data_IF_576789115745
#
_entry.id   IF_576789115745
#
_cell.length_a   1.000
_cell.length_b   1.000
_cell.length_c   1.000
_cell.angle_alpha   90.00
_cell.angle_beta   90.00
_cell.angle_gamma   90.00
#
_symmetry.space_group_name_H-M   'P 1'
#
loop_
_entity.id
_entity.type
_entity.pdbx_description
1 polymer ?
#
# COMPACT_ATOMS: atom_id res chain seq x y z
N UNK A 1 0.58 -11.39 -26.47
CA UNK A 1 -0.57 -11.11 -25.89
C UNK A 1 -0.08 -10.57 -24.22
N UNK A 2 0.82 -10.36 -23.85
CA UNK A 2 1.62 -10.07 -22.28
C UNK A 2 2.00 -8.49 -22.21
N UNK A 3 1.25 -7.63 -23.05
CA UNK A 3 0.64 -6.30 -22.57
C UNK A 3 -1.23 -6.57 -22.00
N UNK A 4 -1.79 -7.14 -22.71
CA UNK A 4 -3.38 -7.04 -22.60
C UNK A 4 -3.81 -7.81 -21.15
N UNK A 5 -2.80 -8.56 -20.15
CA UNK A 5 -3.17 -8.84 -19.40
C UNK A 5 -2.62 -7.97 -18.14
N UNK A 6 -1.58 -7.34 -17.78
CA UNK A 6 -1.18 -6.25 -16.57
C UNK A 6 -1.96 -5.11 -16.81
N UNK A 7 -2.16 -4.94 -18.52
CA UNK A 7 -3.31 -3.98 -18.88
C UNK A 7 -4.89 -4.34 -17.89
N UNK A 8 -5.52 -4.92 -18.31
CA UNK A 8 -6.70 -5.21 -17.54
C UNK A 8 -7.01 -5.67 -16.14
N UNK A 9 -6.00 -6.33 -15.44
CA UNK A 9 -5.42 -6.15 -14.44
C UNK A 9 -5.08 -5.06 -13.42
N UNK A 10 -4.81 -3.87 -14.44
CA UNK A 10 -4.39 -2.77 -13.69
C UNK A 10 -6.05 -2.14 -13.99
N UNK A 11 -6.74 -1.83 -14.35
CA UNK A 11 -8.04 -1.58 -15.02
C UNK A 11 -8.99 -2.02 -14.31
N UNK A 12 -8.83 -3.77 -13.54
CA UNK A 12 -9.46 -3.99 -12.31
C UNK A 12 -9.10 -3.44 -11.22
N UNK A 13 -7.83 -3.23 -10.89
CA UNK A 13 -7.58 -2.60 -9.87
C UNK A 13 -8.24 -1.83 -9.43
N UNK A 14 -7.99 -0.46 -10.65
CA UNK A 14 -8.91 0.88 -11.02
C UNK A 14 -10.22 0.88 -10.54
N UNK A 15 -10.89 -0.12 -11.29
CA UNK A 15 -12.19 -0.25 -11.37
C UNK A 15 -12.86 -0.57 -9.42
N UNK A 16 -12.14 -1.12 -8.92
CA UNK A 16 -12.80 -1.69 -7.19
C UNK A 16 -12.74 -0.39 -6.97
N UNK A 17 -11.63 0.33 -6.47
CA UNK A 17 -11.48 1.88 -5.80
C UNK A 17 -13.01 3.00 -6.68
N UNK A 18 -12.37 2.81 -8.10
CA UNK A 18 -14.08 4.17 -8.75
C UNK A 18 -15.61 2.99 -7.95
N UNK A 19 -15.70 1.89 -8.21
CA UNK A 19 -16.87 1.49 -7.81
C UNK A 19 -17.18 1.56 -6.15
N UNK A 20 -16.09 1.98 -5.88
CA UNK A 20 -15.98 2.12 -3.97
C UNK A 20 -16.16 3.15 -4.02
N UNK A 21 -16.00 4.24 -4.63
CA UNK A 21 -16.24 5.89 -4.23
C UNK A 21 -17.34 6.25 -5.57
N UNK A 22 -17.57 5.76 -6.52
CA UNK A 22 -18.99 5.44 -7.21
C UNK A 22 -20.36 5.45 -6.44
N UNK A 23 -19.82 4.09 -5.76
CA UNK A 23 -21.10 3.39 -4.43
C UNK A 23 -21.12 4.30 -3.33
N UNK A 24 -20.23 5.12 -2.67
CA UNK A 24 -20.00 6.06 -2.00
C UNK A 24 -20.98 7.35 -2.41
N UNK A 25 -20.66 8.04 -3.57
CA UNK A 25 -21.33 8.92 -4.20
C UNK A 25 -22.93 8.38 -4.40
N UNK A 26 -22.84 7.52 -5.08
CA UNK A 26 -24.21 6.81 -5.15
C UNK A 26 -25.80 6.94 -4.14
N UNK A 27 -24.55 6.15 -3.02
CA UNK A 27 -25.24 6.48 -1.63
C UNK A 27 -25.62 7.61 -0.78
N UNK A 28 -24.71 8.43 -0.97
CA UNK A 28 -25.16 9.33 -0.39
C UNK A 28 -26.07 10.18 -1.33
N UNK A 29 -25.96 10.08 -2.78
CA UNK A 29 -27.32 10.91 -3.54
C UNK A 29 -28.80 10.06 -3.22
N UNK A 30 -28.63 8.91 -3.00
CA UNK A 30 -29.89 8.33 -2.69
C UNK A 30 -30.19 8.68 -1.01
N UNK A 31 -29.28 8.70 -0.52
CA UNK A 31 -29.92 9.70 0.85
C UNK A 31 -30.33 11.07 1.04
N UNK A 32 -30.11 11.43 0.33
CA UNK A 32 -30.67 12.97 -0.20
C UNK A 32 -31.69 13.08 -1.11
N UNK A 33 -32.42 11.99 -1.04
CA UNK A 33 -33.86 11.60 -2.31
C UNK A 33 -34.91 11.70 -0.78
N UNK A 34 -34.46 11.74 0.71
CA UNK A 34 -35.48 11.77 1.31
C UNK A 34 -35.32 13.02 2.54
N UNK A 35 -34.51 13.54 2.26
CA UNK A 35 -34.17 14.76 3.24
C UNK A 35 -33.67 15.81 3.02
N UNK A 36 -34.16 17.54 3.42
CA UNK A 36 -33.63 18.56 3.16
C UNK A 36 -32.55 19.27 3.63
N UNK A 37 -31.13 18.49 3.11
CA UNK A 37 -30.46 18.63 4.03
C UNK A 37 -29.58 19.74 2.96
N UNK A 38 -29.21 20.93 3.56
CA UNK A 38 -28.52 21.91 3.12
C UNK A 38 -27.24 22.01 2.85
N UNK A 39 -26.79 20.54 2.03
CA UNK A 39 -25.18 20.33 2.20
C UNK A 39 -24.21 20.80 1.42
N UNK A 40 -24.79 22.83 1.10
CA UNK A 40 -23.73 23.65 1.00
C UNK A 40 -23.30 24.35 1.59
N UNK A 41 -23.32 24.23 3.39
CA UNK A 41 -22.59 25.51 4.11
C UNK A 41 -20.88 25.34 3.37
N UNK A 42 -19.93 26.44 3.55
CA UNK A 42 -18.98 26.52 3.21
C UNK A 42 -18.07 25.41 4.88
N UNK A 43 -18.58 25.82 6.01
CA UNK A 43 -18.35 24.84 6.51
C UNK A 43 -17.64 23.60 6.83
N UNK A 44 -19.17 23.18 6.12
CA UNK A 44 -19.54 21.47 5.69
C UNK A 44 -18.78 21.05 4.72
N UNK A 45 -18.45 21.81 3.64
CA UNK A 45 -17.17 21.63 2.74
C UNK A 45 -16.04 21.52 3.19
N UNK A 46 -15.17 22.23 4.26
CA UNK A 46 -14.21 22.38 4.94
C UNK A 46 -13.98 21.50 5.63
N UNK A 47 -15.09 21.15 6.67
CA UNK A 47 -14.81 19.73 7.04
C UNK A 47 -15.04 18.53 6.64
N UNK A 48 -15.76 18.57 5.29
CA UNK A 48 -15.04 17.28 4.51
C UNK A 48 -13.98 16.80 3.53
N UNK A 49 -13.42 17.77 3.11
CA UNK A 49 -12.20 18.16 3.30
C UNK A 49 -10.78 17.77 4.62
N UNK A 50 -11.09 18.20 5.20
CA UNK A 50 -10.11 17.59 6.27
C UNK A 50 -10.74 16.19 6.61
N UNK A 51 -11.59 15.52 6.99
CA UNK A 51 -12.19 14.24 6.51
C UNK A 51 -10.64 12.64 5.35
N UNK A 52 -10.98 13.81 4.69
CA UNK A 52 -10.56 13.38 3.09
C UNK A 52 -8.75 13.75 3.28
N UNK A 53 -8.38 14.76 3.77
CA UNK A 53 -6.94 14.61 3.76
C UNK A 53 -6.06 13.36 4.71
N UNK A 54 -7.07 13.68 6.09
CA UNK A 54 -6.80 12.37 7.63
C UNK A 54 -6.79 11.31 6.83
N UNK A 55 -8.26 10.78 5.82
CA UNK A 55 -7.81 9.51 5.61
C UNK A 55 -6.80 9.91 4.65
N UNK A 56 -6.21 10.37 3.80
CA UNK A 56 -5.19 10.27 2.58
C UNK A 56 -3.88 9.96 3.26
N UNK A 57 -4.20 10.37 4.81
CA UNK A 57 -2.85 10.91 5.55
C UNK A 57 -2.27 9.81 5.79
N UNK A 58 -3.77 9.14 6.62
CA UNK A 58 -3.55 7.95 7.19
C UNK A 58 -3.11 6.73 6.23
N UNK A 59 -3.66 6.24 5.24
CA UNK A 59 -3.01 5.87 4.15
C UNK A 59 -1.63 5.84 3.73
N UNK A 60 -1.47 7.45 3.43
CA UNK A 60 -0.11 7.55 2.64
C UNK A 60 0.99 7.31 3.82
N UNK A 61 0.72 7.52 5.35
CA UNK A 61 1.49 7.06 6.46
C UNK A 61 1.48 5.76 6.46
N UNK A 62 0.67 5.34 7.31
CA UNK A 62 0.07 3.73 7.30
C UNK A 62 0.92 2.63 6.46
N UNK A 63 0.11 2.81 5.39
CA UNK A 63 0.10 1.75 4.09
C UNK A 63 1.11 1.95 3.23
N UNK A 64 1.57 3.00 3.05
CA UNK A 64 2.70 3.06 2.14
C UNK A 64 4.17 3.23 2.77
N UNK A 65 4.50 4.34 3.95
CA UNK A 65 4.93 4.17 4.68
C UNK A 65 5.65 3.44 5.42
N UNK A 66 4.47 3.16 7.13
CA UNK A 66 4.50 2.30 7.85
C UNK A 66 5.05 0.49 7.20
N UNK A 67 4.11 0.12 6.19
CA UNK A 67 4.46 -1.01 5.54
C UNK A 67 5.95 -1.41 5.00
N UNK A 68 6.10 0.20 3.87
CA UNK A 68 7.99 -0.11 3.30
C UNK A 68 9.14 -0.54 4.82
N UNK A 69 8.72 0.28 5.47
CA UNK A 69 9.88 0.52 6.88
C UNK A 69 9.62 -0.97 7.38
N UNK A 70 8.64 -1.41 7.70
CA UNK A 70 8.50 -2.63 8.07
C UNK A 70 9.27 -3.98 6.90
N UNK A 71 8.76 -3.55 6.40
CA UNK A 71 9.39 -4.57 4.51
C UNK A 71 10.61 -4.68 5.08
N UNK A 72 11.90 -3.41 5.62
CA UNK A 72 12.76 -3.24 5.20
C UNK A 72 13.06 -3.98 6.63
N UNK A 73 13.11 -4.17 7.71
CA UNK A 73 12.90 -4.27 9.02
C UNK A 73 12.95 -5.93 9.26
N UNK A 74 11.87 -6.39 8.55
CA UNK A 74 11.77 -7.89 8.34
C UNK A 74 12.91 -8.59 7.30
N UNK A 75 13.41 -7.46 6.26
CA UNK A 75 14.34 -8.31 5.33
C UNK A 75 15.72 -7.99 6.44
N UNK A 76 16.18 -7.55 7.50
CA UNK A 76 16.81 -7.88 8.54
C UNK A 76 16.60 -8.70 9.51
N UNK A 77 15.52 -9.42 9.69
CA UNK A 77 14.97 -10.00 10.72
C UNK A 77 15.31 -11.09 10.12
N UNK A 78 14.86 -11.44 8.87
CA UNK A 78 14.64 -12.65 8.39
C UNK A 78 14.92 -13.14 7.10
N UNK A 79 16.00 -12.23 6.73
CA UNK A 79 17.11 -12.51 5.34
C UNK A 79 16.74 -11.30 4.31
N UNK A 80 17.16 -11.13 3.67
CA UNK A 80 16.90 -9.90 2.55
C UNK A 80 15.58 -10.32 1.43
N UNK A 81 16.03 -11.91 0.96
CA UNK A 81 15.27 -12.61 0.18
C UNK A 81 14.32 -12.70 0.71
N UNK A 82 13.63 -12.00 2.25
CA UNK A 82 12.44 -12.45 2.73
C UNK A 82 11.49 -11.41 2.25
N UNK A 83 11.95 -10.20 2.00
CA UNK A 83 11.40 -9.26 2.05
C UNK A 83 11.83 -8.35 0.57
N UNK A 84 13.23 -8.85 -0.30
CA UNK A 84 13.76 -8.67 -1.82
C UNK A 84 14.12 -9.39 -2.58
N UNK A 85 13.08 -10.65 -2.01
CA UNK A 85 13.23 -12.13 -3.56
C UNK A 85 12.94 -11.37 -4.82
N UNK A 86 12.32 -10.71 -5.00
CA UNK A 86 12.27 -9.75 -6.51
C UNK A 86 13.61 -9.46 -7.19
N UNK A 87 14.42 -8.95 -6.33
CA UNK A 87 15.86 -8.45 -6.50
C UNK A 87 16.62 -9.69 -6.68
N UNK A 88 16.52 -10.95 -6.11
CA UNK A 88 17.28 -12.54 -6.68
C UNK A 88 16.64 -12.92 -8.00
N UNK A 89 15.09 -12.86 -7.87
CA UNK A 89 15.04 -13.07 -8.91
C UNK A 89 15.29 -12.48 -10.28
N UNK A 90 15.03 -10.84 -10.49
CA UNK A 90 15.88 -10.35 -11.78
C UNK A 90 17.82 -10.82 -11.80
N UNK A 91 18.29 -11.39 -10.34
CA UNK A 91 19.88 -11.16 -10.55
C UNK A 91 19.76 -12.56 -11.28
N UNK A 92 18.75 -13.65 -11.26
CA UNK A 92 18.58 -15.04 -12.14
C UNK A 92 18.95 -14.56 -13.78
N UNK A 93 17.32 -14.31 -13.59
CA UNK A 93 17.55 -13.39 -15.18
C UNK A 93 18.16 -12.24 -15.73
N UNK A 94 19.13 -11.39 -14.97
CA UNK A 94 20.14 -10.74 -15.56
C UNK A 94 21.14 -11.47 -15.88
N UNK A 95 21.62 -12.94 -15.38
CA UNK A 95 23.15 -13.91 -15.20
C UNK A 95 22.73 -14.96 -16.91
N UNK A 96 21.15 -14.90 -17.12
CA UNK A 96 20.87 -15.38 -18.17
C UNK A 96 21.44 -14.57 -19.40
N UNK A 97 20.24 -13.36 -18.96
CA UNK A 97 20.95 -12.38 -20.40
C UNK A 97 22.31 -12.02 -20.81
N UNK A 98 23.41 -11.80 -19.84
CA UNK A 98 24.35 -11.35 -19.69
C UNK A 98 24.98 -12.74 -20.42
N UNK A 99 24.94 -14.58 -20.44
CA UNK A 99 25.51 -15.51 -20.58
C UNK A 99 25.27 -15.38 -22.08
N UNK A 100 24.07 -15.01 -22.66
CA UNK A 100 23.56 -15.39 -23.72
C UNK A 100 23.99 -13.82 -24.73
N UNK A 101 24.74 -13.16 -24.34
CA UNK A 101 24.99 -11.85 -24.62
C UNK A 101 26.35 -12.43 -25.19
N UNK A 102 27.41 -13.17 -24.38
CA UNK A 102 28.25 -13.21 -24.24
C UNK A 102 28.57 -14.57 -25.34
N UNK A 103 27.76 -15.07 -25.65
CA UNK A 103 27.05 -16.25 -26.71
C UNK A 103 27.53 -15.57 -27.57
N UNK A 104 26.66 -14.44 -27.87
CA UNK A 104 26.58 -14.14 -29.09
C UNK A 104 27.76 -12.87 -29.51
N UNK A 105 28.66 -12.29 -28.84
CA UNK A 105 29.39 -12.19 -29.44
C UNK A 105 30.82 -12.93 -29.48
N UNK A 106 30.62 -13.88 -28.85
CA UNK A 106 31.19 -15.17 -29.40
C UNK A 106 31.14 -15.73 -30.92
N UNK A 107 29.73 -15.81 -30.97
CA UNK A 107 29.03 -16.17 -32.29
C UNK A 107 29.48 -15.52 -33.85
N UNK A 108 29.67 -14.03 -33.58
CA UNK A 108 29.90 -12.99 -34.15
C UNK A 108 31.37 -12.30 -34.34
N UNK A 109 32.18 -13.60 -33.75
CA UNK A 109 33.90 -12.61 -33.59
C UNK A 109 34.02 -11.43 -32.91
N UNK A 110 33.10 -10.92 -32.55
CA UNK A 110 33.12 -9.73 -31.22
C UNK A 110 34.03 -9.93 -30.20
N UNK A 111 34.75 -8.94 -29.71
CA UNK A 111 35.46 -8.96 -28.59
C UNK A 111 34.73 -9.17 -27.48
N UNK A 112 35.44 -9.43 -26.40
CA UNK A 112 34.60 -10.09 -24.99
C UNK A 112 34.29 -8.56 -24.23
N UNK A 113 33.07 -8.62 -23.28
CA UNK A 113 33.14 -7.24 -22.75
C UNK A 113 34.00 -7.15 -21.75
N UNK A 114 34.70 -5.91 -21.21
CA UNK A 114 35.30 -6.10 -20.72
C UNK A 114 34.69 -5.93 -19.08
N UNK A 115 35.62 -6.11 -17.94
CA UNK A 115 35.23 -6.40 -16.66
C UNK A 115 33.97 -5.41 -16.25
N UNK A 116 34.86 -3.83 -16.63
CA UNK A 116 33.81 -2.44 -16.17
C UNK A 116 32.32 -2.49 -17.36
N UNK A 117 32.54 -2.69 -18.25
CA UNK A 117 31.21 -2.76 -18.85
C UNK A 117 30.37 -4.11 -18.30
N UNK A 118 31.02 -4.83 -17.93
CA UNK A 118 29.84 -6.13 -17.18
C UNK A 118 29.35 -5.22 -16.11
N UNK A 119 30.42 -4.70 -15.16
CA UNK A 119 29.93 -4.48 -13.77
C UNK A 119 28.85 -2.77 -13.79
N UNK A 120 29.33 -2.71 -15.05
CA UNK A 120 28.61 -1.06 -15.53
C UNK A 120 26.83 -1.88 -16.20
N UNK A 121 26.92 -2.30 -16.70
CA UNK A 121 25.68 -3.14 -17.17
C UNK A 121 25.15 -4.01 -16.28
N UNK A 122 25.47 -4.54 -15.87
CA UNK A 122 25.39 -6.11 -14.71
C UNK A 122 25.58 -5.68 -13.40
N UNK A 123 25.53 -4.44 -12.48
CA UNK A 123 25.79 -4.59 -10.89
C UNK A 123 25.71 -5.49 -10.55
N UNK A 124 26.67 -5.50 -9.12
CA UNK A 124 26.22 -6.74 -8.43
C UNK A 124 24.94 -7.22 -8.07
N UNK A 125 24.56 -8.28 -7.59
CA UNK A 125 23.57 -8.69 -6.63
C UNK A 125 23.27 -7.79 -5.27
N UNK A 126 24.60 -7.86 -4.37
CA UNK A 126 25.08 -7.23 -3.13
C UNK A 126 24.80 -5.81 -3.61
N UNK A 127 25.25 -5.11 -4.72
CA UNK A 127 25.45 -3.20 -4.84
C UNK A 127 23.52 -3.56 -5.14
N UNK A 128 23.19 -3.95 -5.92
CA UNK A 128 21.17 -3.79 -6.12
C UNK A 128 20.49 -4.25 -5.07
N UNK A 129 21.20 -4.84 -4.26
CA UNK A 129 20.24 -4.99 -3.01
C UNK A 129 20.34 -3.75 -2.08
N UNK A 130 21.51 -3.04 -1.94
CA UNK A 130 22.17 -1.88 -0.84
C UNK A 130 21.42 -0.91 -1.27
N UNK A 131 21.16 -0.60 -2.87
CA UNK A 131 20.32 0.14 -3.26
C UNK A 131 18.87 0.10 -3.05
N UNK A 132 17.98 -0.81 -3.41
CA UNK A 132 17.45 -1.26 -3.43
C UNK A 132 16.51 -1.01 -1.71
N UNK A 133 17.37 -1.43 -0.77
CA UNK A 133 17.14 -1.35 1.07
C UNK A 133 17.06 0.57 1.07
N UNK A 134 17.81 1.01 0.56
CA UNK A 134 18.62 2.26 0.93
C UNK A 134 16.84 3.20 0.08
N UNK A 135 16.94 3.04 -0.31
CA UNK A 135 15.35 3.45 -1.71
C UNK A 135 14.38 2.83 -0.61
N UNK A 136 14.26 2.24 -0.39
CA UNK A 136 12.71 1.55 0.54
C UNK A 136 12.66 1.99 1.90
N UNK A 137 14.31 2.32 2.81
CA UNK A 137 14.33 2.87 3.86
C UNK A 137 13.86 4.62 3.44
N UNK A 138 14.51 5.36 2.68
CA UNK A 138 13.97 6.75 2.21
C UNK A 138 12.90 6.65 1.65
N UNK A 139 12.03 5.99 1.08
CA UNK A 139 10.37 5.92 0.76
C UNK A 139 9.83 6.13 1.91
N UNK A 140 9.91 4.93 2.76
CA UNK A 140 9.44 4.76 3.60
C UNK A 140 9.29 5.36 5.04
N UNK A 141 10.40 6.37 5.22
CA UNK A 141 10.17 7.50 6.40
C UNK A 141 10.14 8.83 5.70
N UNK A 142 9.68 8.73 4.46
CA UNK A 142 9.21 9.95 4.50
C UNK A 142 8.01 10.33 3.78
N UNK A 143 7.85 9.12 3.57
CA UNK A 143 5.59 8.55 3.19
C UNK A 143 5.03 8.63 5.03
N UNK A 144 6.28 8.33 5.61
CA UNK A 144 5.45 7.94 6.89
C UNK A 144 5.33 9.37 7.33
N UNK A 145 6.60 10.50 7.61
CA UNK A 145 6.25 11.91 7.61
C UNK A 145 5.48 12.60 7.18
N UNK A 146 6.01 12.25 6.08
CA UNK A 146 4.66 13.35 5.47
C UNK A 146 2.70 12.91 5.62
N UNK A 147 2.99 11.33 5.82
CA UNK A 147 1.55 10.85 6.43
C UNK A 147 1.02 11.30 7.90
N UNK A 148 2.41 11.71 8.61
CA UNK A 148 2.22 12.23 10.21
C UNK A 148 1.48 13.74 10.20
N UNK A 149 2.77 14.74 9.34
CA UNK A 149 2.50 15.82 9.18
C UNK A 149 1.12 16.42 9.16
N UNK A 150 0.33 15.93 7.95
CA UNK A 150 -0.53 16.38 6.81
C UNK A 150 -1.85 15.52 7.86
N UNK A 151 -1.34 14.57 8.49
CA UNK A 151 -2.39 13.96 9.69
C UNK A 151 -2.77 14.87 10.63
N UNK A 152 -1.75 15.17 11.17
CA UNK A 152 -1.42 16.08 13.03
C UNK A 152 -2.30 17.55 12.39
N UNK A 153 -1.55 17.81 11.44
CA UNK A 153 -1.97 19.69 11.00
C UNK A 153 -3.67 19.40 10.31
N UNK A 154 -3.93 18.86 10.14
CA UNK A 154 -5.20 18.15 9.30
C UNK A 154 -6.41 18.47 10.65
N UNK A 155 -6.02 17.17 11.78
CA UNK A 155 -6.65 16.23 12.81
C UNK A 155 -7.22 18.12 13.77
N UNK A 156 -5.81 19.41 14.26
CA UNK A 156 -5.54 19.98 14.76
C UNK A 156 -6.54 21.51 14.15
N UNK A 157 -6.39 21.18 12.79
CA UNK A 157 -7.19 22.09 12.56
C UNK A 157 -9.25 21.90 12.21
N UNK A 158 -9.10 20.39 12.35
CA UNK A 158 -10.26 20.47 12.42
C UNK A 158 -11.06 20.06 13.81
N UNK A 159 -9.90 20.15 14.54
CA UNK A 159 -10.90 20.07 16.36
C UNK A 159 -11.22 21.40 16.88
N UNK A 160 -9.92 22.22 16.17
CA UNK A 160 -10.38 23.73 16.61
C UNK A 160 -11.61 24.16 15.60
N UNK A 161 -11.96 23.91 14.28
CA UNK A 161 -13.17 24.38 13.93
C UNK A 161 -15.21 23.45 13.94
N UNK A 162 -14.79 22.36 14.51
CA UNK A 162 -15.73 21.42 14.65
C UNK A 162 -16.61 21.65 16.24
N UNK A 163 -17.58 21.82 16.17
CA UNK A 163 -19.02 21.79 17.40
C UNK A 163 -18.70 20.95 17.88
N UNK A 164 -19.54 20.26 19.13
CA UNK A 164 -19.77 19.01 19.50
C UNK A 164 -20.70 18.11 19.16
N UNK A 165 -21.97 19.17 18.56
CA UNK A 165 -23.37 18.50 17.51
C UNK A 165 -22.08 18.01 16.32
N UNK A 166 -21.27 18.56 15.60
CA UNK A 166 -20.75 18.20 14.16
C UNK A 166 -20.16 16.59 14.59
N UNK A 167 -19.10 16.49 15.58
CA UNK A 167 -18.45 15.88 16.01
C UNK A 167 -19.07 14.34 15.66
N UNK A 168 -20.27 14.49 16.08
CA UNK A 168 -20.92 13.00 15.62
C UNK A 168 -22.09 12.34 14.58
N UNK A 169 -21.81 13.81 13.56
CA UNK A 169 -23.25 13.66 12.22
C UNK A 169 -22.65 12.79 11.25
N UNK A 170 -23.06 13.11 10.05
CA UNK A 170 -23.12 11.61 8.95
C UNK A 170 -21.73 11.66 8.48
N UNK A 171 -21.15 13.03 7.98
CA UNK A 171 -19.35 13.17 7.41
C UNK A 171 -18.64 11.92 8.42
N UNK A 172 -18.83 12.35 9.86
CA UNK A 172 -17.67 11.21 10.61
C UNK A 172 -18.30 9.95 10.48
N UNK A 173 -19.11 9.32 10.05
CA UNK A 173 -19.99 8.29 10.02
C UNK A 173 -19.54 7.61 8.50
N UNK A 174 -19.35 8.73 7.45
CA UNK A 174 -18.59 8.32 6.33
C UNK A 174 -17.28 8.53 6.32
N UNK A 175 -16.67 8.82 6.58
CA UNK A 175 -15.35 9.16 6.99
C UNK A 175 -15.39 7.39 7.62
N UNK A 176 -15.08 6.92 8.24
CA UNK A 176 -15.38 5.88 9.34
C UNK A 176 -16.01 4.86 8.39
N UNK A 177 -16.94 4.78 7.60
CA UNK A 177 -16.91 3.62 7.34
C UNK A 177 -16.28 3.84 6.22
N UNK A 178 -16.01 4.49 5.42
CA UNK A 178 -14.83 4.48 4.09
C UNK A 178 -13.54 4.15 4.34
N UNK A 179 -12.97 4.88 6.00
CA UNK A 179 -11.68 4.01 6.06
C UNK A 179 -11.38 2.42 6.52
N UNK A 180 -13.11 2.16 7.43
CA UNK A 180 -13.04 0.78 7.63
C UNK A 180 -12.85 -0.09 6.18
N UNK A 181 -13.91 0.52 5.52
CA UNK A 181 -13.65 -0.62 3.86
C UNK A 181 -12.20 -0.71 3.11
N UNK A 182 -11.12 0.67 3.08
CA UNK A 182 -10.50 0.56 2.41
C UNK A 182 -9.51 -0.35 3.24
N UNK A 183 -9.58 -0.35 4.44
CA UNK A 183 -8.51 -1.09 5.53
C UNK A 183 -8.79 -2.75 5.22
N UNK A 184 -10.29 -2.44 5.09
CA UNK A 184 -10.52 -4.42 5.28
C UNK A 184 -9.94 -4.72 4.20
N UNK A 185 -10.36 -4.56 2.93
CA UNK A 185 -9.95 -4.47 1.50
C UNK A 185 -8.32 -4.81 0.99
N UNK A 186 -7.33 -3.60 1.88
CA UNK A 186 -5.86 -4.10 2.27
C UNK A 186 -5.85 -5.52 3.04
N UNK A 187 -6.46 -5.57 4.27
CA UNK A 187 -6.13 -6.45 4.85
C UNK A 187 -6.26 -7.62 4.36
N UNK A 188 -7.45 -7.99 3.62
CA UNK A 188 -8.01 -8.95 3.58
C UNK A 188 -6.90 -9.57 2.17
N UNK A 189 -6.93 -8.77 1.02
CA UNK A 189 -5.89 -8.76 -0.01
C UNK A 189 -4.37 -9.46 0.30
N UNK A 190 -3.92 -8.67 1.12
CA UNK A 190 -2.42 -8.77 1.38
C UNK A 190 -2.30 -9.68 2.56
N UNK A 191 -3.36 -10.71 3.43
CA UNK A 191 -3.63 -12.33 4.30
C UNK A 191 -3.44 -12.53 3.09
N UNK A 192 -4.11 -12.70 1.96
CA UNK A 192 -4.54 -13.91 1.35
C UNK A 192 -3.03 -14.42 0.04
N UNK A 193 -2.75 -12.60 0.40
CA UNK A 193 -0.65 -13.11 -0.11
C UNK A 193 0.19 -13.59 0.89
N UNK A 194 0.19 -13.18 2.00
CA UNK A 194 1.29 -12.69 2.95
C UNK A 194 1.17 -14.59 3.27
N UNK A 195 -0.02 -15.44 3.57
CA UNK A 195 0.14 -15.96 4.80
C UNK A 195 0.75 -17.42 3.48
N UNK A 196 0.38 -17.85 2.35
CA UNK A 196 0.77 -18.50 1.73
C UNK A 196 2.70 -18.41 1.28
N UNK A 197 2.62 -17.03 1.35
CA UNK A 197 3.83 -16.86 0.51
C UNK A 197 4.75 -16.91 1.66
N UNK A 198 4.69 -16.48 3.21
CA UNK A 198 5.53 -16.67 4.33
C UNK A 198 5.52 -18.28 4.52
N UNK A 199 4.69 -19.67 4.65
CA UNK A 199 4.18 -20.54 5.19
C UNK A 199 5.34 -21.43 3.86
N UNK A 200 4.91 -20.53 2.39
CA UNK A 200 6.11 -21.16 1.21
C UNK A 200 7.65 -21.02 1.36
N UNK A 201 7.80 -19.72 1.72
CA UNK A 201 9.63 -19.05 2.26
C UNK A 201 9.89 -20.30 3.23
N UNK A 202 8.86 -20.38 4.66
CA UNK A 202 9.62 -21.03 6.07
C UNK A 202 9.62 -22.41 5.71
N UNK A 203 8.72 -23.41 4.56
CA UNK A 203 8.49 -25.00 4.87
C UNK A 203 9.06 -25.59 3.64
N UNK A 204 9.56 -24.74 2.14
CA UNK A 204 9.49 -25.65 1.07
C UNK A 204 10.61 -24.60 0.43
N UNK A 205 11.33 -23.70 0.73
CA UNK A 205 11.98 -22.33 0.68
C UNK A 205 12.33 -22.30 -0.91
N UNK A 206 13.01 -21.86 -1.60
CA UNK A 206 13.00 -21.14 -3.02
C UNK A 206 13.58 -22.59 -3.77
N UNK A 207 12.59 -23.04 -4.30
CA UNK A 207 13.34 -23.85 -5.65
C UNK A 207 13.82 -23.92 -6.56
N UNK A 208 14.60 -24.61 -6.86
CA UNK A 208 14.97 -23.78 -7.98
C UNK A 208 14.54 -24.08 -9.77
N UNK A 209 13.94 -22.93 -10.45
CA UNK A 209 13.06 -23.19 -10.99
C UNK A 209 12.14 -21.67 -10.80
N UNK A 210 11.31 -21.59 -9.35
CA UNK A 210 10.57 -20.87 -8.93
C UNK A 210 10.42 -19.70 -8.82
N UNK A 211 9.32 -18.76 -9.49
CA UNK A 211 9.84 -17.13 -8.93
C UNK A 211 9.89 -17.15 -7.32
N UNK A 212 10.85 -16.24 -6.63
CA UNK A 212 10.76 -15.95 -5.55
C UNK A 212 9.86 -15.09 -5.10
N UNK A 213 8.46 -15.73 -4.17
CA UNK A 213 8.04 -15.21 -3.53
C UNK A 213 8.51 -14.55 -2.24
N UNK A 214 8.13 -13.42 -2.37
CA UNK A 214 8.88 -12.45 -1.47
C UNK A 214 7.42 -11.64 -0.27
N UNK A 215 7.37 -12.96 1.03
CA UNK A 215 6.42 -12.64 1.70
C UNK A 215 6.74 -11.28 2.25
N UNK A 216 7.59 -11.04 2.35
CA UNK A 216 7.96 -9.85 3.22
C UNK A 216 6.94 -8.05 2.93
N UNK A 217 6.84 -8.19 1.60
CA UNK A 217 6.04 -6.87 1.30
C UNK A 217 4.39 -7.07 1.41
N UNK A 218 3.44 -8.49 1.08
CA UNK A 218 2.08 -8.43 1.39
C UNK A 218 2.10 -9.07 3.06
N UNK A 219 3.40 -9.04 3.60
CA UNK A 219 3.01 -9.47 5.35
C UNK A 219 3.20 -8.11 5.67
N UNK A 220 4.19 -7.31 5.38
CA UNK A 220 4.18 -5.92 5.87
C UNK A 220 2.82 -4.92 5.87
N UNK A 221 2.22 -4.92 4.58
CA UNK A 221 1.01 -4.74 4.61
C UNK A 221 0.31 -4.82 5.46
N UNK A 222 0.22 -6.37 5.67
CA UNK A 222 -1.06 -7.05 6.69
C UNK A 222 -1.01 -6.54 8.09
N UNK A 223 0.47 -6.66 8.44
CA UNK A 223 0.93 -6.16 9.89
C UNK A 223 0.31 -5.14 10.10
N UNK A 224 0.70 -3.87 9.35
CA UNK A 224 -0.04 -2.87 9.15
C UNK A 224 -1.19 -2.17 9.06
N UNK A 225 -2.31 -3.11 8.24
CA UNK A 225 -3.60 -2.74 7.37
C UNK A 225 -4.27 -3.24 8.64
N UNK A 226 -4.34 -4.44 9.16
CA UNK A 226 -4.88 -4.65 10.22
C UNK A 226 -5.33 -4.24 11.79
N UNK A 227 -4.13 -3.73 12.19
CA UNK A 227 -4.70 -2.97 13.59
C UNK A 227 -5.49 -2.01 13.12
N UNK A 228 -4.86 -0.85 12.07
CA UNK A 228 -5.82 -0.15 11.67
C UNK A 228 -7.56 -0.14 11.17
N UNK A 229 -7.61 -1.39 10.44
CA UNK A 229 -8.67 -2.18 10.35
C UNK A 229 -9.79 -1.94 11.30
N UNK A 230 -9.27 -2.67 12.39
CA UNK A 230 -9.55 -3.24 13.63
C UNK A 230 -10.02 -1.54 14.40
N UNK A 231 -9.06 -0.52 14.58
CA UNK A 231 -9.41 0.39 15.10
C UNK A 231 -10.50 1.13 14.44
N UNK A 232 -10.70 1.29 12.87
CA UNK A 232 -11.82 2.00 12.29
C UNK A 232 -13.33 0.96 12.32
N UNK A 233 -13.19 -0.31 12.62
CA UNK A 233 -13.61 -1.13 13.19
C UNK A 233 -14.83 -0.70 14.64
N UNK A 234 -13.75 -0.74 15.46
CA UNK A 234 -14.13 -0.32 16.80
C UNK A 234 -14.90 1.39 17.28
N UNK A 235 -13.75 2.16 16.39
CA UNK A 235 -14.20 3.70 16.47
C UNK A 235 -15.93 3.44 15.79
N UNK A 236 -15.93 2.56 14.01
CA UNK A 236 -17.50 2.92 13.79
C UNK A 236 -18.01 2.30 14.83
N UNK A 237 -18.10 0.73 15.58
CA UNK A 237 -19.08 0.59 16.28
C UNK A 237 -19.46 1.07 17.50
N UNK A 238 -18.41 1.86 18.22
CA UNK A 238 -18.56 2.90 19.04
C UNK A 238 -19.90 4.32 19.05
N UNK A 239 -19.41 4.64 17.86
CA UNK A 239 -20.08 5.50 17.26
C UNK A 239 -21.66 5.04 16.97
N UNK A 240 -21.72 4.11 16.65
CA UNK A 240 -23.26 3.45 16.56
C UNK A 240 -24.05 3.24 17.90
N UNK A 241 -22.92 3.08 18.79
CA UNK A 241 -23.88 2.50 20.45
C UNK A 241 -24.02 4.13 20.99
N UNK A 242 -23.20 5.11 20.79
CA UNK A 242 -23.61 6.40 21.35
C UNK A 242 -24.62 7.15 20.85
N UNK A 243 -24.94 7.03 19.18
CA UNK A 243 -26.12 6.99 18.42
C UNK A 243 -27.45 7.18 19.49
N UNK A 244 -27.38 5.70 19.64
CA UNK A 244 -28.60 5.22 20.22
C UNK A 244 -28.73 5.09 21.78
N UNK A 245 -27.96 5.86 22.60
CA UNK A 245 -28.04 6.39 23.62
C UNK A 245 -28.58 7.44 23.46
N UNK A 246 -28.68 8.55 22.86
CA UNK A 246 -29.33 9.79 22.66
C UNK A 246 -30.50 9.91 21.61
N UNK A 247 -30.74 8.94 21.42
CA UNK A 247 -32.57 9.15 21.05
C UNK A 247 -33.37 8.08 22.18
#
# INVERSE_FOLDING_TARGET
>A
MDIIFPIIGGLIALAIPILVVVGIVYFIMRLRNNSSIRFFSYRAALRAYFYVVILISVIIGALSGGSTLLKVGLGEVFGAEFSYGQVYEEDKWRARDRSDRELELLKNDAPPMTEEEINKQYPSLEERLVYKVKESMIFGVSLLLIGIILGLVHLVARRSIETETERVDILRRVYLFVGLLVFAVASIISLTVAIPETLSYMFIGARPGDEYLSPGEPLSIAIISLPVWILYLYLTLRNIKNSKTEA
#
